data_IF_951705807558
#
_entry.id   IF_951705807558
#
_cell.length_a   1.000
_cell.length_b   1.000
_cell.length_c   1.000
_cell.angle_alpha   90.00
_cell.angle_beta   90.00
_cell.angle_gamma   90.00
#
_symmetry.space_group_name_H-M   'P 1'
#
loop_
_entity.id
_entity.type
_entity.pdbx_description
1 polymer ?
#
# COMPACT_ATOMS: atom_id res chain seq x y z
N UNK A 1 -21.83 -17.86 -0.49
CA UNK A 1 -20.84 -17.00 -1.04
C UNK A 1 -19.40 -17.90 -0.68
N UNK A 2 -18.59 -17.46 -1.33
CA UNK A 2 -17.36 -17.64 -0.33
C UNK A 2 -17.15 -16.09 0.54
N UNK A 3 -15.81 -16.39 1.83
CA UNK A 3 -16.08 -15.35 2.54
C UNK A 3 -14.75 -14.47 1.59
N UNK A 4 -15.11 -13.12 1.67
CA UNK A 4 -14.11 -12.47 0.92
C UNK A 4 -12.62 -12.11 2.20
N UNK A 5 -11.37 -12.65 1.64
CA UNK A 5 -10.30 -12.64 1.97
C UNK A 5 -9.91 -11.73 2.37
N UNK A 6 -9.80 -10.65 4.06
CA UNK A 6 -9.74 -9.63 4.51
C UNK A 6 -7.97 -9.54 4.85
N UNK A 7 -7.26 -10.80 5.32
CA UNK A 7 -6.22 -10.59 5.58
C UNK A 7 -5.33 -11.77 5.44
N UNK A 8 -3.76 -11.56 4.60
CA UNK A 8 -2.82 -12.81 4.02
C UNK A 8 -1.44 -12.12 5.11
N UNK A 9 -1.32 -13.16 5.47
CA UNK A 9 0.15 -13.43 6.29
C UNK A 9 1.20 -14.51 5.55
N UNK A 10 2.47 -13.82 4.95
CA UNK A 10 3.35 -14.44 4.40
C UNK A 10 4.38 -14.26 5.03
N UNK A 11 4.57 -15.16 5.86
CA UNK A 11 5.68 -15.45 7.18
C UNK A 11 7.04 -15.51 6.78
N UNK A 12 7.42 -16.71 5.90
CA UNK A 12 8.37 -17.68 5.42
C UNK A 12 8.92 -18.02 3.71
N UNK A 13 8.62 -16.55 3.05
CA UNK A 13 9.07 -16.61 1.96
C UNK A 13 10.38 -16.28 1.70
N UNK A 14 10.89 -16.93 0.33
CA UNK A 14 12.14 -16.20 -0.11
C UNK A 14 12.32 -14.71 -0.10
N UNK A 15 13.62 -13.87 -0.11
CA UNK A 15 13.49 -12.43 0.07
C UNK A 15 13.03 -11.82 -1.05
N UNK A 16 13.47 -12.65 -2.20
CA UNK A 16 13.35 -12.20 -4.29
C UNK A 16 11.42 -12.16 -4.53
N UNK A 17 11.54 -13.69 -3.62
CA UNK A 17 9.81 -14.02 -3.57
C UNK A 17 9.45 -13.12 -3.28
N UNK A 18 8.97 -12.53 -2.04
CA UNK A 18 8.54 -11.53 -1.22
C UNK A 18 8.59 -9.88 -1.89
N UNK A 19 9.74 -9.30 -2.09
CA UNK A 19 9.86 -8.44 -3.24
C UNK A 19 8.55 -8.89 -4.15
N UNK A 20 8.75 -9.75 -5.61
CA UNK A 20 7.62 -9.79 -6.22
C UNK A 20 6.28 -9.87 -5.81
N UNK A 21 6.13 -10.38 -4.67
CA UNK A 21 4.66 -10.27 -3.78
C UNK A 21 4.33 -9.10 -4.04
N UNK A 22 5.23 -7.98 -3.37
CA UNK A 22 4.40 -6.68 -2.72
C UNK A 22 4.52 -5.84 -4.52
N UNK A 23 5.48 -6.39 -5.29
CA UNK A 23 5.34 -5.35 -6.51
C UNK A 23 4.36 -5.72 -7.61
N UNK A 24 3.96 -6.88 -7.50
CA UNK A 24 2.50 -7.75 -8.17
C UNK A 24 1.14 -7.05 -7.11
N UNK A 25 1.33 -6.94 -6.02
CA UNK A 25 0.38 -5.89 -5.08
C UNK A 25 0.08 -4.78 -5.54
N UNK A 26 1.78 -3.67 -5.77
CA UNK A 26 1.65 -2.32 -5.96
C UNK A 26 0.52 -2.51 -7.79
N UNK A 27 1.07 -3.20 -8.54
CA UNK A 27 0.51 -3.19 -10.11
C UNK A 27 -0.86 -3.84 -9.88
N UNK A 28 -1.00 -4.68 -9.19
CA UNK A 28 -2.31 -4.71 -9.19
C UNK A 28 -3.34 -4.42 -8.23
N UNK A 29 -2.85 -2.99 -7.66
CA UNK A 29 -3.91 -2.98 -6.45
C UNK A 29 -5.24 -1.99 -6.99
N UNK A 30 -4.98 -1.21 -7.83
CA UNK A 30 -5.67 -0.71 -8.79
C UNK A 30 -7.26 -1.47 -9.79
N UNK A 31 -6.85 -2.91 -9.88
CA UNK A 31 -7.67 -3.56 -10.53
C UNK A 31 -8.27 -4.32 -8.94
N UNK A 32 -7.90 -4.66 -8.21
CA UNK A 32 -8.30 -5.07 -6.92
C UNK A 32 -9.83 -5.06 -6.16
N UNK A 33 -10.86 -5.75 -6.41
CA UNK A 33 -12.25 -5.84 -5.91
C UNK A 33 -12.68 -5.96 -4.52
N UNK A 34 -11.23 -6.68 -3.66
CA UNK A 34 -11.20 -6.53 -2.27
C UNK A 34 -11.12 -5.19 -1.52
N UNK A 35 -12.45 -5.05 -0.82
CA UNK A 35 -12.34 -4.06 -0.01
C UNK A 35 -11.30 -4.42 1.60
N UNK A 36 -10.31 -3.24 1.87
CA UNK A 36 -9.59 -3.56 3.02
C UNK A 36 -8.49 -4.71 3.39
N UNK A 37 -8.16 -5.37 2.11
CA UNK A 37 -7.53 -6.39 1.47
C UNK A 37 -6.25 -5.82 2.56
N UNK A 38 -5.69 -6.88 3.76
CA UNK A 38 -4.42 -6.64 4.13
C UNK A 38 -3.22 -7.64 4.12
N UNK A 39 -2.70 -7.66 3.43
CA UNK A 39 -0.98 -8.20 3.13
C UNK A 39 -0.26 -8.26 4.28
N UNK A 40 0.57 -8.85 4.67
CA UNK A 40 1.35 -8.81 5.66
C UNK A 40 2.36 -9.85 5.36
N UNK A 41 4.21 -9.26 4.62
CA UNK A 41 4.97 -9.57 4.58
C UNK A 41 6.11 -9.81 5.48
N UNK A 42 6.79 -11.02 6.38
CA UNK A 42 7.97 -10.97 6.74
C UNK A 42 8.95 -11.05 6.04
N UNK A 43 10.10 -9.91 6.26
CA UNK A 43 11.56 -10.47 5.34
C UNK A 43 12.47 -10.96 6.86
N UNK A 44 13.23 -11.75 6.24
CA UNK A 44 14.36 -12.15 7.04
C UNK A 44 15.16 -11.38 7.33
N UNK A 45 15.67 -10.40 6.13
CA UNK A 45 17.05 -9.37 6.28
C UNK A 45 16.60 -8.16 7.01
N UNK A 46 17.64 -7.65 7.64
CA UNK A 46 17.46 -6.33 7.85
C UNK A 46 18.01 -5.30 6.65
N UNK A 47 17.05 -5.08 5.86
CA UNK A 47 17.66 -4.21 4.31
C UNK A 47 17.90 -2.88 5.13
N UNK A 48 19.08 -2.13 5.04
CA UNK A 48 19.61 -1.28 5.24
C UNK A 48 18.54 0.52 3.79
N UNK A 49 18.58 -0.01 3.19
CA UNK A 49 17.61 0.94 2.49
C UNK A 49 16.40 1.12 2.77
N UNK A 50 15.71 2.37 2.77
CA UNK A 50 14.19 2.74 3.15
C UNK A 50 13.34 1.57 1.72
N UNK A 51 12.34 0.95 1.99
CA UNK A 51 12.00 0.22 0.73
C UNK A 51 11.47 1.69 -0.28
N UNK A 52 11.09 2.30 -0.34
CA UNK A 52 10.58 3.80 -1.07
C UNK A 52 12.11 4.18 -1.72
N UNK A 53 13.18 3.85 -1.60
CA UNK A 53 14.26 3.97 -2.21
C UNK A 53 14.42 2.80 -3.41
N UNK A 54 14.54 1.65 -2.78
CA UNK A 54 14.57 0.10 -3.84
C UNK A 54 13.21 0.75 -4.49
N UNK A 55 11.69 1.25 -4.26
CA UNK A 55 10.58 1.43 -5.42
C UNK A 55 11.23 2.24 -6.49
N UNK A 56 11.79 3.40 -5.88
CA UNK A 56 12.78 4.60 -7.16
C UNK A 56 13.43 3.87 -7.92
N UNK A 57 14.75 3.12 -7.59
CA UNK A 57 15.66 3.18 -7.84
C UNK A 57 15.46 1.77 -9.05
N UNK A 58 15.06 1.15 -8.52
CA UNK A 58 14.62 -0.52 -8.92
C UNK A 58 13.36 -0.59 -10.04
N UNK A 59 12.54 -0.12 -9.10
CA UNK A 59 10.68 -0.21 -10.09
C UNK A 59 10.43 1.02 -10.56
N UNK A 60 10.72 2.42 -10.80
CA UNK A 60 10.68 3.37 -11.37
C UNK A 60 9.42 3.08 -12.10
N UNK A 61 9.34 2.69 -13.19
CA UNK A 61 8.54 1.87 -14.17
C UNK A 61 6.85 1.69 -13.80
N UNK A 62 6.94 0.90 -12.65
CA UNK A 62 5.99 0.64 -11.81
C UNK A 62 5.20 1.55 -11.33
N UNK A 63 6.05 2.18 -10.48
CA UNK A 63 5.28 3.66 -9.46
C UNK A 63 5.11 4.92 -10.56
N UNK A 64 5.81 5.36 -11.46
CA UNK A 64 6.22 6.69 -11.70
C UNK A 64 4.32 6.87 -12.39
N UNK A 65 3.48 6.58 -12.51
CA UNK A 65 1.95 6.74 -13.09
C UNK A 65 1.04 7.02 -11.74
N UNK A 66 1.86 6.81 -10.79
CA UNK A 66 1.11 6.88 -9.48
C UNK A 66 1.67 7.80 -8.37
N UNK A 67 0.84 8.87 -7.89
CA UNK A 67 0.97 10.39 -6.61
C UNK A 67 1.58 9.41 -5.37
N UNK A 68 2.80 9.42 -5.20
CA UNK A 68 3.42 8.75 -3.84
C UNK A 68 3.69 9.89 -2.98
N UNK A 69 3.12 9.24 -1.91
CA UNK A 69 3.92 10.34 -0.53
C UNK A 69 4.82 9.27 0.37
N UNK A 70 5.80 10.03 0.90
CA UNK A 70 6.31 8.96 2.16
C UNK A 70 6.27 10.06 3.59
N UNK A 71 5.74 8.64 4.72
CA UNK A 71 5.68 9.55 5.46
C UNK A 71 7.30 8.99 6.45
N UNK A 72 8.03 9.21 7.27
CA UNK A 72 8.92 8.83 8.38
C UNK A 72 7.79 8.84 9.46
N UNK A 73 7.66 7.07 9.93
CA UNK A 73 6.73 6.84 10.84
C UNK A 73 7.64 6.12 12.53
N UNK A 74 7.11 6.64 13.80
CA UNK A 74 7.29 5.86 14.56
C UNK A 74 5.63 5.07 14.96
N UNK A 75 6.13 3.37 14.75
CA UNK A 75 4.60 2.99 15.07
C UNK A 75 4.45 2.46 16.41
N UNK A 76 5.57 2.42 17.06
CA UNK A 76 5.97 2.56 18.81
C UNK A 76 6.94 3.15 19.65
N UNK A 77 7.15 3.29 20.93
CA UNK A 77 8.21 4.29 21.14
C UNK A 77 9.51 3.67 20.95
N UNK A 78 9.96 2.32 20.58
CA UNK A 78 11.20 2.25 19.95
C UNK A 78 11.48 1.33 18.18
N UNK A 79 10.06 1.78 17.32
CA UNK A 79 10.28 1.39 16.13
C UNK A 79 9.73 2.18 15.73
N UNK A 80 11.06 2.42 15.03
CA UNK A 80 10.46 3.53 12.91
C UNK A 80 10.18 2.84 11.63
N UNK A 81 9.91 3.61 11.15
CA UNK A 81 9.83 2.67 9.98
C UNK A 81 9.26 4.16 8.85
N UNK A 82 8.49 3.37 7.63
CA UNK A 82 8.27 4.44 6.69
C UNK A 82 6.50 4.29 6.37
N UNK A 83 5.73 5.42 6.03
CA UNK A 83 4.54 4.77 5.36
C UNK A 83 4.37 5.17 4.42
N UNK A 84 4.57 4.91 3.30
CA UNK A 84 4.32 4.99 1.93
C UNK A 84 2.92 5.28 1.59
N UNK A 85 2.10 5.86 1.16
CA UNK A 85 1.21 6.37 0.67
C UNK A 85 1.28 5.96 -0.72
N UNK A 86 0.23 5.18 -1.48
CA UNK A 86 0.38 5.14 -3.11
C UNK A 86 -1.04 5.45 -3.56
N UNK A 87 -1.18 6.74 -4.11
CA UNK A 87 -2.86 6.88 -5.03
C UNK A 87 -2.80 6.75 -6.49
N UNK A 88 -3.78 6.02 -6.93
CA UNK A 88 -3.75 5.73 -8.30
C UNK A 88 -5.29 6.98 -8.48
N UNK A 89 -5.59 7.46 -9.61
CA UNK A 89 -6.09 9.09 -9.63
C UNK A 89 -7.29 8.18 -10.79
N UNK A 90 -7.44 7.49 -11.74
CA UNK A 90 -8.64 6.70 -12.46
C UNK A 90 -9.59 5.91 -11.30
N UNK A 91 -9.10 4.81 -10.70
CA UNK A 91 -9.83 4.31 -9.87
C UNK A 91 -9.99 4.98 -8.76
N UNK A 92 -9.27 6.08 -8.18
CA UNK A 92 -9.51 6.84 -6.59
C UNK A 92 -8.65 5.84 -5.58
N UNK A 93 -8.14 4.79 -5.76
CA UNK A 93 -7.91 3.77 -4.58
C UNK A 93 -6.83 4.15 -4.16
N UNK A 94 -6.46 3.78 -2.79
CA UNK A 94 -5.20 4.30 -2.18
C UNK A 94 -4.88 3.39 -1.65
N UNK A 95 -3.20 2.84 -1.81
CA UNK A 95 -2.38 1.84 -1.68
C UNK A 95 -1.82 2.26 0.03
N UNK A 96 -1.49 1.55 1.46
CA UNK A 96 -0.53 1.97 2.05
C UNK A 96 0.33 1.07 2.01
N UNK A 97 1.04 1.19 2.56
CA UNK A 97 2.82 -0.06 2.29
C UNK A 97 3.53 0.67 3.56
N UNK A 98 3.19 -0.18 4.80
CA UNK A 98 4.15 0.17 6.12
C UNK A 98 5.13 -0.49 6.03
N UNK A 99 6.58 -0.18 5.78
CA UNK A 99 7.57 -0.87 6.23
C UNK A 99 8.66 -0.60 7.71
N UNK A 100 8.27 -1.65 8.26
CA UNK A 100 8.58 -1.64 9.64
C UNK A 100 10.07 -2.12 10.22
N UNK A 101 10.48 -1.45 10.81
CA UNK A 101 12.18 -1.60 11.18
C UNK A 101 12.46 -3.09 11.77
N UNK A 102 13.73 -3.17 11.79
CA UNK A 102 13.87 -3.90 12.40
C UNK A 102 13.85 -4.94 14.07
N UNK A 103 13.41 -3.64 15.00
CA UNK A 103 12.34 -3.98 16.20
C UNK A 103 10.81 -4.23 15.73
N UNK A 104 10.71 -4.24 14.74
CA UNK A 104 9.40 -4.78 14.80
C UNK A 104 8.88 -6.44 13.89
N UNK A 105 10.46 -7.09 13.76
CA UNK A 105 10.31 -8.43 12.97
C UNK A 105 10.36 -7.69 11.33
N UNK A 106 11.28 -6.79 10.71
CA UNK A 106 11.13 -6.94 9.40
C UNK A 106 9.73 -7.00 8.62
N UNK A 107 8.68 -6.48 9.16
CA UNK A 107 7.61 -6.48 8.76
C UNK A 107 7.05 -5.64 7.45
N UNK A 108 6.40 -6.17 6.32
CA UNK A 108 5.79 -4.88 5.70
C UNK A 108 4.17 -5.03 5.58
N UNK A 109 3.64 -4.08 5.74
CA UNK A 109 2.15 -4.10 5.70
C UNK A 109 1.51 -3.71 4.58
N UNK A 110 0.69 -3.99 3.21
CA UNK A 110 -0.08 -3.52 2.57
C UNK A 110 -0.91 -3.43 2.91
N UNK A 111 -1.92 -2.74 2.52
CA UNK A 111 -3.26 -2.12 2.89
C UNK A 111 -3.89 -1.49 1.61
N UNK A 112 -4.82 -1.80 1.06
CA UNK A 112 -5.80 -1.15 0.06
C UNK A 112 -6.77 -0.66 0.60
N UNK A 113 -7.31 0.60 0.67
CA UNK A 113 -8.38 1.13 0.94
C UNK A 113 -9.32 1.41 -0.46
N UNK A 114 -10.45 1.28 -0.39
CA UNK A 114 -11.56 1.73 -1.49
C UNK A 114 -11.56 2.99 -1.32
N UNK A 115 -11.68 3.62 -2.68
CA UNK A 115 -12.24 4.76 -3.22
C UNK A 115 -13.00 5.51 -2.06
N UNK A 116 -12.61 6.49 -1.40
CA UNK A 116 -13.68 7.24 -0.51
C UNK A 116 -15.11 7.45 -0.95
N UNK A 117 -15.94 6.25 -1.82
CA UNK A 117 -17.07 6.11 -1.75
C UNK A 117 -18.70 6.15 -0.90
N UNK A 118 -18.18 7.44 0.16
CA UNK A 118 -19.24 7.80 0.58
C UNK A 118 -19.63 9.01 0.08
N UNK A 119 -19.51 8.94 -1.20
CA UNK A 119 -20.49 9.75 -2.06
C UNK A 119 -21.37 8.93 -2.97
N UNK A 120 -21.85 8.67 -2.01
CA UNK A 120 -23.58 8.07 -2.41
C UNK A 120 -24.37 9.12 -2.17
N UNK A 121 -24.40 10.25 -1.96
CA UNK A 121 -25.48 11.40 -2.09
C UNK A 121 -25.33 12.06 -3.74
N UNK A 122 -26.22 11.61 -4.53
CA UNK A 122 -26.41 12.39 -5.55
C UNK A 122 -26.96 13.61 -5.49
N UNK A 123 -26.08 14.50 -4.89
CA UNK A 123 -26.25 15.73 -5.08
C UNK A 123 -25.32 16.91 -4.54
N UNK A 124 -23.92 16.92 -5.52
CA UNK A 124 -23.18 18.25 -5.94
C UNK A 124 -23.60 18.41 -7.58
N UNK A 125 -23.87 17.73 -8.62
CA UNK A 125 -24.39 18.18 -10.08
C UNK A 125 -25.64 18.80 -9.56
N UNK A 126 -25.57 20.34 -9.19
CA UNK A 126 -26.70 21.00 -9.86
C UNK A 126 -26.66 22.32 -9.07
N UNK A 127 -24.82 22.97 -8.28
CA UNK A 127 -25.44 24.11 -7.69
C UNK A 127 -23.82 24.72 -8.13
N UNK A 128 -23.13 24.62 -8.92
CA UNK A 128 -21.72 25.50 -9.13
C UNK A 128 -21.60 25.33 -10.83
N UNK A 129 -22.98 25.47 -11.52
CA UNK A 129 -23.15 26.09 -12.78
C UNK A 129 -24.21 26.93 -13.21
N UNK A 130 -24.67 27.75 -11.59
CA UNK A 130 -25.49 28.92 -12.06
C UNK A 130 -24.90 29.95 -11.50
N UNK A 131 -24.85 31.30 -12.46
CA UNK A 131 -24.92 32.39 -12.26
C UNK A 131 -22.67 32.94 -11.60
#
# INVERSE_FOLDING_TARGET
>A
MAPRLRKLSLINCEEDKLDIGILNFITNFPSRMSKSLQIIWKRKCNRSQSFYNILINEYWDIIKDYEIRVIPKKFAANKTGEKIIIWEMETKKTLYLQDFDVNDQGRILGIVMPPDCDCNNDSYDSEFFES
#
